data_IF_730526008273
#
_entry.id   IF_730526008273
#
_cell.length_a   1.000
_cell.length_b   1.000
_cell.length_c   1.000
_cell.angle_alpha   90.00
_cell.angle_beta   90.00
_cell.angle_gamma   90.00
#
_symmetry.space_group_name_H-M   'P 1'
#
loop_
_entity.id
_entity.type
_entity.pdbx_description
1 polymer ?
#
# COMPACT_ATOMS: atom_id res chain seq x y z
N UNK A 1 -4.37 18.08 13.31
CA UNK A 1 -4.02 17.23 13.31
C UNK A 1 -3.52 17.53 11.41
N UNK A 2 -2.31 17.91 11.00
CA UNK A 2 -2.03 18.19 9.61
C UNK A 2 -1.37 16.78 8.80
N UNK A 3 -2.24 15.75 8.00
CA UNK A 3 -1.96 15.33 7.29
C UNK A 3 -1.46 15.56 5.97
N UNK A 4 0.10 14.95 5.14
CA UNK A 4 -0.05 15.92 4.25
C UNK A 4 -0.57 16.14 3.01
N UNK A 5 -0.79 17.12 2.83
CA UNK A 5 -1.74 17.85 1.57
C UNK A 5 -1.85 17.14 0.37
N UNK A 6 -3.19 16.94 0.14
CA UNK A 6 -3.76 15.67 -1.05
C UNK A 6 -2.56 15.88 -2.14
N UNK A 7 -2.42 17.28 -2.72
CA UNK A 7 -1.51 17.24 -3.98
C UNK A 7 -0.10 16.67 -3.42
N UNK A 8 -0.12 16.58 -2.66
CA UNK A 8 2.13 16.03 -2.17
C UNK A 8 1.61 14.35 -2.00
N UNK A 9 0.52 13.81 -1.50
CA UNK A 9 -0.17 12.64 -1.10
C UNK A 9 0.19 12.01 -3.28
N UNK A 10 -1.08 12.73 -4.04
CA UNK A 10 -1.58 12.14 -5.01
C UNK A 10 -0.38 12.83 -6.35
N UNK A 11 1.14 13.47 -5.57
CA UNK A 11 2.09 13.81 -6.39
C UNK A 11 1.99 14.52 -7.58
N UNK A 12 0.96 15.46 -7.63
CA UNK A 12 0.38 16.09 -8.71
C UNK A 12 1.52 16.78 -9.37
N UNK A 13 2.78 17.23 -8.96
CA UNK A 13 3.74 17.70 -9.49
C UNK A 13 4.82 16.83 -10.25
N UNK A 14 5.24 15.40 -10.10
CA UNK A 14 5.68 14.51 -10.13
C UNK A 14 4.88 13.67 -11.63
N UNK A 15 3.84 13.14 -11.36
CA UNK A 15 2.25 12.77 -12.16
C UNK A 15 1.05 13.46 -12.61
N UNK A 16 1.65 13.96 -14.28
CA UNK A 16 0.81 15.12 -14.55
C UNK A 16 -0.49 14.10 -14.62
N UNK A 17 -1.71 14.84 -14.33
CA UNK A 17 -3.20 14.66 -14.28
C UNK A 17 -3.81 15.06 -15.57
N UNK A 18 -4.66 14.06 -15.95
CA UNK A 18 -5.32 14.05 -17.67
C UNK A 18 -6.41 14.39 -17.19
N UNK A 19 -7.20 15.21 -18.13
CA UNK A 19 -8.55 15.93 -17.36
C UNK A 19 -9.59 14.46 -18.26
N UNK A 20 -10.42 13.92 -17.58
CA UNK A 20 -11.56 13.22 -18.64
C UNK A 20 -12.37 14.43 -19.01
N UNK A 21 -12.88 14.17 -20.10
CA UNK A 21 -13.48 15.29 -21.31
C UNK A 21 -15.10 13.71 -21.20
N UNK A 22 -14.73 12.71 -21.32
CA UNK A 22 -15.95 12.11 -21.33
C UNK A 22 -15.52 10.61 -20.56
N UNK A 23 -16.27 10.09 -20.56
CA UNK A 23 -16.04 8.62 -20.15
C UNK A 23 -15.85 7.65 -20.62
N UNK A 24 -16.02 7.81 -22.39
CA UNK A 24 -14.69 6.74 -23.46
C UNK A 24 -13.32 6.75 -23.05
N UNK A 25 -13.17 8.17 -22.72
CA UNK A 25 -11.30 8.66 -22.91
C UNK A 25 -10.66 7.68 -21.10
N UNK A 26 -11.48 7.65 -20.45
CA UNK A 26 -11.62 6.90 -18.97
C UNK A 26 -11.25 5.19 -19.40
N UNK A 27 -11.90 4.43 -19.95
CA UNK A 27 -12.03 3.19 -20.37
C UNK A 27 -10.69 3.00 -21.12
N UNK A 28 -10.66 3.96 -22.31
CA UNK A 28 -9.48 3.73 -23.48
C UNK A 28 -8.14 3.79 -22.19
N UNK A 29 -8.56 4.81 -21.38
CA UNK A 29 -6.96 5.43 -20.98
C UNK A 29 -6.25 3.58 -19.81
N UNK A 30 -7.63 2.98 -19.49
CA UNK A 30 -7.16 1.90 -18.61
C UNK A 30 -6.73 0.56 -19.57
N UNK A 31 -7.88 0.53 -20.71
CA UNK A 31 -7.00 -0.71 -21.77
C UNK A 31 -5.92 -0.79 -22.38
N UNK A 32 -5.31 0.64 -22.83
CA UNK A 32 -4.20 1.20 -23.42
C UNK A 32 -2.79 1.53 -22.44
N UNK A 33 -3.00 1.72 -21.12
CA UNK A 33 -2.10 1.39 -19.74
C UNK A 33 -2.22 -0.40 -19.52
N UNK A 34 -3.32 -1.03 -19.66
CA UNK A 34 -2.92 -2.53 -19.53
C UNK A 34 -2.38 -3.29 -20.76
N UNK A 35 -2.74 -2.35 -21.71
CA UNK A 35 -1.80 -3.69 -22.96
C UNK A 35 -0.65 -2.77 -22.92
N UNK A 36 0.32 -2.42 -22.43
CA UNK A 36 1.41 -2.08 -22.59
C UNK A 36 1.79 -2.22 -21.44
N UNK A 37 0.92 -2.75 -20.40
CA UNK A 37 2.13 -3.19 -19.05
C UNK A 37 2.01 -4.98 -19.53
N UNK A 38 1.10 -5.40 -20.39
CA UNK A 38 1.13 -7.04 -20.66
C UNK A 38 1.93 -7.03 -21.39
N UNK A 39 2.60 -5.86 -22.63
CA UNK A 39 3.62 -6.22 -23.49
C UNK A 39 4.91 -5.98 -23.21
N UNK A 40 5.06 -5.04 -21.71
CA UNK A 40 6.44 -4.54 -21.56
C UNK A 40 6.76 -3.47 -21.95
N UNK A 41 5.94 -2.65 -22.65
CA UNK A 41 6.33 -0.79 -23.20
C UNK A 41 6.64 -0.55 -22.07
N UNK A 42 5.75 0.07 -21.07
CA UNK A 42 5.79 0.76 -19.78
C UNK A 42 6.24 -0.17 -17.97
N UNK A 43 6.25 0.39 -17.42
CA UNK A 43 6.18 -0.34 -15.87
C UNK A 43 5.59 0.58 -15.11
N UNK A 44 5.36 2.05 -15.34
CA UNK A 44 4.15 2.49 -14.55
C UNK A 44 2.37 2.26 -14.57
N UNK A 45 2.20 1.34 -13.38
CA UNK A 45 0.63 1.13 -13.52
C UNK A 45 -0.34 2.18 -13.30
N UNK A 46 0.19 3.48 -12.81
CA UNK A 46 -0.36 4.60 -12.57
C UNK A 46 -1.51 5.36 -13.41
N UNK A 47 -2.52 5.40 -13.66
CA UNK A 47 -3.08 6.53 -13.86
C UNK A 47 -3.60 7.73 -13.35
N UNK A 48 -3.35 8.98 -13.93
CA UNK A 48 -4.02 10.14 -13.14
C UNK A 48 -4.74 10.98 -13.68
N UNK A 49 -6.28 11.55 -12.87
CA UNK A 49 -7.18 11.90 -13.59
C UNK A 49 -7.54 13.23 -12.75
N UNK A 50 -7.82 14.60 -13.51
CA UNK A 50 -8.04 15.83 -13.02
C UNK A 50 -9.44 16.24 -13.57
N UNK A 51 -10.41 16.97 -12.21
CA UNK A 51 -11.58 17.61 -12.27
C UNK A 51 -12.40 16.33 -12.23
N UNK A 52 -12.18 15.60 -11.36
CA UNK A 52 -13.28 14.39 -10.94
C UNK A 52 -13.62 14.93 -9.80
N UNK A 53 -15.45 15.46 -10.08
CA UNK A 53 -15.75 16.29 -9.15
C UNK A 53 -16.55 14.81 -7.96
N UNK A 54 -16.91 15.25 -6.96
CA UNK A 54 -17.01 14.07 -6.34
C UNK A 54 -18.55 13.37 -6.64
N UNK A 55 -19.07 14.16 -7.49
CA UNK A 55 -20.63 13.49 -7.96
C UNK A 55 -19.94 12.63 -9.68
N UNK A 56 -18.90 13.01 -9.95
CA UNK A 56 -18.33 12.29 -11.22
C UNK A 56 -17.61 11.18 -10.73
N UNK A 57 -16.95 11.02 -9.39
CA UNK A 57 -16.52 9.97 -8.92
C UNK A 57 -17.89 9.13 -8.26
N UNK A 58 -18.99 9.36 -7.74
CA UNK A 58 -19.70 8.48 -7.19
C UNK A 58 -19.80 7.97 -8.92
N UNK A 59 -19.88 8.55 -9.72
CA UNK A 59 -20.75 7.88 -11.50
C UNK A 59 -19.94 7.06 -11.87
N UNK A 60 -18.84 7.36 -11.79
CA UNK A 60 -17.09 6.42 -11.78
C UNK A 60 -17.35 4.79 -10.92
N UNK A 61 -17.94 5.14 -10.45
CA UNK A 61 -18.18 3.93 -9.05
C UNK A 61 -18.88 3.04 -10.00
N UNK A 62 -20.01 3.83 -9.66
CA UNK A 62 -21.44 2.91 -10.12
C UNK A 62 -21.47 2.27 -11.30
N UNK A 63 -20.53 2.67 -12.07
CA UNK A 63 -20.35 2.19 -13.94
C UNK A 63 -19.10 1.53 -13.93
N UNK A 64 -18.32 0.75 -12.98
CA UNK A 64 -16.66 0.70 -13.00
C UNK A 64 -17.15 -0.53 -14.17
N UNK A 65 -18.13 -1.98 -14.23
CA UNK A 65 -17.89 -2.79 -15.11
C UNK A 65 -17.90 -2.26 -16.57
N UNK A 66 -19.07 -1.28 -16.65
CA UNK A 66 -19.01 -0.61 -18.32
C UNK A 66 -17.89 0.27 -18.54
N UNK A 67 -17.71 0.74 -17.41
CA UNK A 67 -15.73 1.56 -18.05
C UNK A 67 -14.67 0.57 -17.66
N UNK A 68 -14.68 -0.47 -18.05
CA UNK A 68 -13.70 -2.10 -17.77
C UNK A 68 -12.71 -1.24 -16.54
N UNK A 69 -13.54 -0.47 -15.30
CA UNK A 69 -12.80 -0.43 -14.23
C UNK A 69 -13.16 -1.30 -13.17
N UNK A 70 -13.40 -2.19 -13.32
CA UNK A 70 -13.89 -3.92 -12.16
C UNK A 70 -12.32 -3.83 -11.57
N UNK A 71 -11.58 -4.36 -12.30
CA UNK A 71 -10.23 -4.89 -12.12
C UNK A 71 -8.78 -3.64 -11.45
N UNK A 72 -9.28 -2.50 -12.17
CA UNK A 72 -8.17 -1.49 -11.13
C UNK A 72 -8.38 -0.94 -9.67
N UNK A 73 -7.78 -0.20 -9.14
CA UNK A 73 -7.83 0.17 -7.84
C UNK A 73 -7.62 1.83 -8.06
N UNK A 74 -8.83 2.15 -7.14
CA UNK A 74 -8.64 3.08 -7.26
C UNK A 74 -8.22 4.03 -5.67
N UNK A 75 -7.74 5.30 -6.00
CA UNK A 75 -7.54 6.09 -5.08
C UNK A 75 -8.05 7.54 -5.62
N UNK A 76 -8.95 8.37 -4.15
CA UNK A 76 -9.21 9.62 -4.36
C UNK A 76 -9.25 10.23 -3.65
N UNK A 77 -9.31 11.77 -4.08
CA UNK A 77 -8.95 12.53 -3.30
C UNK A 77 -10.14 13.67 -3.61
N UNK A 78 -11.16 14.18 -2.85
CA UNK A 78 -11.92 15.00 -3.41
C UNK A 78 -11.65 16.08 -3.31
N UNK A 79 -11.24 16.86 -2.55
CA UNK A 79 -10.14 18.26 -2.28
C UNK A 79 -9.69 18.71 -3.85
N UNK A 80 -8.90 17.89 -4.06
CA UNK A 80 -8.18 18.26 -5.10
C UNK A 80 -8.61 17.91 -6.58
N UNK A 81 -9.71 17.08 -6.63
CA UNK A 81 -11.09 16.73 -7.52
C UNK A 81 -10.35 15.62 -8.77
N UNK A 82 -9.19 14.63 -7.73
CA UNK A 82 -8.03 13.69 -8.51
C UNK A 82 -8.46 12.66 -8.03
N UNK A 83 -8.76 11.66 -9.54
CA UNK A 83 -8.64 10.16 -9.06
C UNK A 83 -7.15 9.50 -9.58
N UNK A 84 -6.90 9.21 -8.30
CA UNK A 84 -5.63 8.07 -9.29
C UNK A 84 -6.25 6.40 -9.33
N UNK A 85 -5.95 5.89 -10.30
CA UNK A 85 -6.11 4.57 -11.32
C UNK A 85 -4.86 3.84 -11.48
N UNK A 86 -4.62 2.72 -10.17
CA UNK A 86 -3.63 1.73 -10.63
C UNK A 86 -4.24 0.73 -11.04
N UNK A 87 -3.59 -0.09 -12.79
CA UNK A 87 -3.51 -0.73 -13.17
C UNK A 87 -2.78 -2.14 -13.16
N UNK A 88 -3.61 -3.31 -12.48
CA UNK A 88 -2.77 -4.28 -11.75
C UNK A 88 -2.09 -5.06 -12.92
N UNK A 89 -1.17 -5.38 -12.91
CA UNK A 89 -0.73 -6.70 -14.06
C UNK A 89 -0.18 -7.66 -12.78
N UNK A 90 0.06 -9.10 -13.42
CA UNK A 90 0.47 -10.63 -12.85
C UNK A 90 1.64 -10.37 -12.15
N UNK A 91 2.40 -9.39 -12.18
CA UNK A 91 3.72 -9.70 -11.31
C UNK A 91 3.70 -8.40 -10.28
N UNK A 92 2.65 -7.42 -10.09
CA UNK A 92 2.26 -6.75 -9.57
C UNK A 92 1.48 -7.28 -8.11
N UNK A 93 0.19 -8.22 -9.26
CA UNK A 93 -0.69 -9.19 -7.94
C UNK A 93 -0.15 -9.94 -7.33
N UNK A 94 1.05 -10.98 -8.21
CA UNK A 94 1.51 -12.05 -7.37
C UNK A 94 2.72 -10.92 -6.16
N UNK A 95 3.64 -10.00 -6.11
CA UNK A 95 4.02 -9.13 -5.61
C UNK A 95 3.64 -9.26 -3.94
N UNK A 96 3.03 -8.66 -4.25
CA UNK A 96 1.92 -8.32 -2.84
C UNK A 96 1.33 -9.31 -2.05
N UNK A 97 0.44 -10.15 -2.86
CA UNK A 97 -0.20 -11.63 -2.71
C UNK A 97 1.22 -12.32 -1.67
N UNK A 98 2.11 -12.82 -2.47
CA UNK A 98 2.84 -13.59 -1.85
C UNK A 98 3.65 -13.09 -0.53
N UNK A 99 3.69 -12.16 -0.28
CA UNK A 99 4.57 -11.25 1.11
C UNK A 99 3.57 -11.47 1.91
N UNK A 100 2.66 -11.02 1.55
CA UNK A 100 1.23 -10.90 2.37
C UNK A 100 0.78 -12.49 2.86
N UNK A 101 0.81 -13.51 2.16
CA UNK A 101 0.29 -14.65 2.44
C UNK A 101 1.12 -15.08 3.27
N UNK A 102 2.54 -14.96 3.11
CA UNK A 102 4.12 -15.59 3.61
C UNK A 102 3.64 -15.05 5.61
N UNK A 103 3.21 -13.84 5.71
CA UNK A 103 3.11 -13.73 6.97
C UNK A 103 1.70 -13.82 7.46
N UNK A 104 0.52 -13.67 6.48
CA UNK A 104 -0.54 -14.43 7.47
C UNK A 104 -0.33 -16.23 7.39
N UNK A 105 0.55 -16.38 6.80
CA UNK A 105 0.51 -18.32 6.70
C UNK A 105 1.43 -18.20 8.24
N UNK A 106 2.73 -17.18 8.74
CA UNK A 106 3.44 -17.50 9.59
C UNK A 106 2.40 -17.61 10.95
N UNK A 107 1.72 -16.54 11.07
CA UNK A 107 0.26 -16.01 12.01
C UNK A 107 -0.36 -17.28 12.24
N UNK A 108 -0.80 -18.25 11.18
CA UNK A 108 -2.29 -18.83 11.17
C UNK A 108 -1.12 -20.73 11.48
N UNK A 109 -0.21 -20.44 11.11
CA UNK A 109 -0.11 -22.21 10.77
C UNK A 109 1.36 -22.16 11.93
N UNK A 110 1.63 -21.67 12.00
CA UNK A 110 2.99 -21.44 12.90
C UNK A 110 2.77 -21.17 14.26
N UNK A 111 1.95 -20.11 14.52
CA UNK A 111 1.74 -19.36 15.86
C UNK A 111 0.29 -19.77 16.50
N UNK A 112 -0.34 -20.38 15.17
CA UNK A 112 -1.91 -20.87 15.57
C UNK A 112 -2.76 -19.83 15.81
N UNK A 113 -2.16 -18.61 15.63
CA UNK A 113 -3.33 -16.95 15.70
C UNK A 113 -5.05 -17.49 15.46
N UNK A 114 -5.66 -17.04 15.98
CA UNK A 114 -6.97 -17.59 15.80
C UNK A 114 -7.98 -16.77 14.26
N UNK A 115 -9.00 -17.76 13.86
CA UNK A 115 -9.83 -17.47 12.77
C UNK A 115 -9.68 -15.70 12.46
N UNK A 116 -10.59 -15.23 13.23
CA UNK A 116 -11.03 -13.84 13.59
C UNK A 116 -10.01 -13.00 14.09
N UNK A 117 -8.64 -13.33 14.40
CA UNK A 117 -7.61 -11.73 14.52
C UNK A 117 -6.44 -11.65 13.54
N UNK A 118 -6.31 -12.56 12.63
CA UNK A 118 -6.29 -12.12 11.43
C UNK A 118 -6.95 -12.96 10.27
N UNK A 119 -7.90 -11.49 9.39
CA UNK A 119 -8.70 -11.63 8.11
C UNK A 119 -8.03 -10.95 6.90
N UNK A 120 -7.78 -11.74 6.02
CA UNK A 120 -7.50 -11.15 4.83
C UNK A 120 -8.38 -10.05 4.21
N UNK A 121 -8.57 -8.74 4.08
CA UNK A 121 -9.69 -7.93 3.63
C UNK A 121 -9.53 -7.29 2.14
N UNK A 122 -8.24 -7.75 1.28
CA UNK A 122 -7.87 -7.93 0.27
C UNK A 122 -8.37 -6.02 -0.03
N UNK A 123 -8.97 -5.77 -1.27
CA UNK A 123 -9.11 -4.55 -2.16
C UNK A 123 -10.28 -3.80 -1.31
N UNK A 124 -10.78 -4.12 -0.16
CA UNK A 124 -11.80 -3.26 0.50
C UNK A 124 -11.48 -1.41 0.39
N UNK A 125 -12.43 -0.83 -0.47
CA UNK A 125 -12.35 0.67 0.07
C UNK A 125 -12.49 1.24 1.14
N UNK A 126 -11.45 2.28 1.69
CA UNK A 126 -11.37 2.88 3.47
C UNK A 126 -11.44 4.44 2.87
N UNK A 127 -12.59 4.90 3.80
CA UNK A 127 -12.54 6.43 3.70
C UNK A 127 -11.51 7.07 4.58
N UNK A 128 -11.19 8.24 3.67
CA UNK A 128 -9.94 8.82 5.00
C UNK A 128 -10.67 10.61 5.14
N UNK A 129 -10.09 10.66 5.73
CA UNK A 129 -10.11 12.45 6.08
C UNK A 129 -10.30 13.46 4.73
N UNK A 130 -10.79 14.41 4.65
CA UNK A 130 -11.17 15.45 3.34
C UNK A 130 -11.89 14.55 2.62
N UNK A 131 -12.64 13.67 2.30
CA UNK A 131 -13.33 13.18 1.56
C UNK A 131 -12.70 12.38 0.56
N UNK A 132 -11.02 11.99 1.26
CA UNK A 132 -10.33 11.11 -0.27
C UNK A 132 -10.99 9.57 0.32
N UNK A 133 -10.81 8.85 -0.44
CA UNK A 133 -10.99 7.26 -0.45
C UNK A 133 -9.43 6.08 -1.41
N UNK A 134 -9.56 5.35 -0.33
CA UNK A 134 -8.72 4.01 -1.65
C UNK A 134 -8.62 2.66 -1.38
N UNK A 135 -8.78 1.91 -2.30
CA UNK A 135 -8.66 0.82 -2.44
C UNK A 135 -7.46 0.26 -2.14
N UNK A 136 -6.62 -0.74 -1.04
CA UNK A 136 -5.57 -1.44 -0.97
C UNK A 136 -5.77 -2.43 -2.44
N UNK A 137 -4.34 -3.12 -2.07
CA UNK A 137 -3.60 -4.42 -2.71
C UNK A 137 -4.35 -5.77 -1.55
N UNK A 138 -3.56 -5.92 -1.13
CA UNK A 138 -3.94 -6.91 0.38
C UNK A 138 -3.91 -6.11 1.51
N UNK A 139 -4.86 -6.13 2.46
CA UNK A 139 -5.43 -5.17 3.86
C UNK A 139 -6.02 -6.75 4.40
N UNK A 140 -5.30 -6.31 6.23
CA UNK A 140 -5.48 -7.19 6.91
C UNK A 140 -5.90 -6.99 7.73
N UNK A 141 -6.57 -7.80 8.75
CA UNK A 141 -7.75 -6.81 10.12
C UNK A 141 -8.03 -7.83 11.27
N UNK A 142 -7.87 -7.61 12.70
CA UNK A 142 -8.82 -8.44 13.32
C UNK A 142 -9.48 -7.92 13.57
N UNK A 143 -10.60 -9.01 13.62
CA UNK A 143 -12.15 -8.60 14.06
C UNK A 143 -12.28 -8.70 15.32
N UNK A 144 -11.67 -9.18 16.07
CA UNK A 144 -11.88 -9.01 17.69
C UNK A 144 -12.29 -7.71 18.25
N UNK A 145 -11.12 -6.84 17.43
CA UNK A 145 -10.42 -5.93 18.22
C UNK A 145 -11.44 -4.62 17.22
N UNK A 146 -11.61 -5.03 16.01
CA UNK A 146 -12.43 -4.01 14.95
C UNK A 146 -13.08 -4.69 14.29
N UNK A 147 -14.62 -5.11 14.46
CA UNK A 147 -15.54 -5.90 14.12
C UNK A 147 -16.03 -5.05 13.46
N UNK A 148 -16.34 -3.58 12.85
CA UNK A 148 -17.35 -2.95 11.98
C UNK A 148 -16.37 -3.15 10.63
N UNK A 149 -17.57 -3.13 9.60
CA UNK A 149 -16.88 -3.39 7.96
C UNK A 149 -15.86 -2.45 7.80
N UNK A 150 -16.45 -1.26 8.20
CA UNK A 150 -15.87 -0.20 7.85
C UNK A 150 -14.23 0.17 8.97
N UNK A 151 -13.95 -0.47 9.53
CA UNK A 151 -12.99 -0.15 10.53
C UNK A 151 -11.51 -0.57 9.71
N UNK A 152 -10.31 0.25 9.80
CA UNK A 152 -9.12 0.41 9.20
C UNK A 152 -8.77 -1.47 9.35
N UNK A 153 -7.75 -1.36 8.09
CA UNK A 153 -6.95 -2.99 8.54
C UNK A 153 -5.82 -2.26 9.29
N UNK A 154 -5.29 -3.33 9.91
CA UNK A 154 -3.65 -3.16 11.13
C UNK A 154 -2.44 -2.84 10.32
N UNK A 155 -2.69 -3.96 9.10
CA UNK A 155 -1.46 -4.18 8.32
C UNK A 155 -2.06 -3.94 6.80
N UNK A 156 -1.46 -3.82 5.51
CA UNK A 156 -1.46 -3.32 4.26
C UNK A 156 -0.08 -3.67 3.59
N UNK A 157 -0.41 -4.30 2.43
CA UNK A 157 1.02 -5.15 1.77
C UNK A 157 0.46 -3.69 0.22
N UNK A 158 1.42 -3.22 -0.48
CA UNK A 158 0.98 -2.37 -1.88
C UNK A 158 2.08 -3.05 -2.85
N UNK A 159 1.74 -3.42 -3.54
CA UNK A 159 2.60 -3.83 -4.84
C UNK A 159 2.43 -3.03 -5.55
N UNK A 160 3.63 -2.80 -5.97
CA UNK A 160 3.67 -1.94 -7.89
C UNK A 160 5.09 -2.62 -8.65
N UNK A 161 5.28 -1.82 -10.07
CA UNK A 161 5.95 -1.69 -10.79
C UNK A 161 7.34 -0.90 -10.81
N UNK A 162 8.44 -0.83 -11.38
CA UNK A 162 9.55 0.25 -11.18
C UNK A 162 9.39 1.51 -11.41
N UNK A 163 8.61 2.45 -12.21
CA UNK A 163 8.07 3.78 -12.37
C UNK A 163 7.56 4.21 -11.32
N UNK A 164 6.90 3.23 -10.58
CA UNK A 164 5.87 3.79 -9.73
C UNK A 164 5.76 3.83 -8.14
N UNK A 165 7.84 3.61 -7.88
CA UNK A 165 8.09 3.34 -6.65
C UNK A 165 7.67 4.72 -5.58
N UNK A 166 7.80 6.20 -5.94
CA UNK A 166 7.41 7.17 -5.15
C UNK A 166 5.83 7.23 -5.25
N UNK A 167 5.15 6.40 -5.85
CA UNK A 167 3.45 6.63 -5.68
C UNK A 167 3.12 5.69 -4.67
N UNK A 168 3.93 4.31 -4.38
CA UNK A 168 3.88 3.54 -3.09
C UNK A 168 4.27 4.30 -1.89
N UNK A 169 4.83 5.19 -2.01
CA UNK A 169 5.42 6.10 -0.59
C UNK A 169 4.08 6.59 -0.49
N UNK A 170 3.36 7.51 -1.80
CA UNK A 170 2.19 8.60 -1.45
C UNK A 170 1.52 7.14 -0.71
N UNK A 171 0.99 5.72 -1.39
CA UNK A 171 0.31 4.98 -0.78
C UNK A 171 0.15 4.97 0.53
N UNK A 172 1.48 4.23 1.28
CA UNK A 172 1.71 4.09 2.73
C UNK A 172 1.62 5.63 3.29
N UNK A 173 2.01 6.62 3.17
CA UNK A 173 1.84 7.97 3.70
C UNK A 173 0.16 8.09 3.72
N UNK A 174 -0.59 7.65 2.81
CA UNK A 174 -2.06 7.81 3.24
C UNK A 174 -2.97 6.89 3.94
N UNK A 175 -2.54 5.40 3.78
CA UNK A 175 -2.70 4.68 4.89
C UNK A 175 -2.36 5.17 6.42
N UNK A 176 -1.64 5.39 6.55
CA UNK A 176 -0.76 5.52 7.78
C UNK A 176 -1.44 6.75 8.74
N UNK A 177 -1.49 7.95 7.73
CA UNK A 177 -2.16 9.22 8.18
C UNK A 177 -3.62 9.39 8.08
N UNK A 178 -4.27 8.88 6.94
CA UNK A 178 -6.01 9.02 7.28
C UNK A 178 -6.39 8.00 7.80
N UNK A 179 -5.70 6.87 8.40
CA UNK A 179 -5.79 6.09 9.06
C UNK A 179 -5.59 6.46 10.94
N UNK A 180 -5.34 8.03 10.64
CA UNK A 180 -4.66 8.51 12.24
C UNK A 180 -3.98 7.37 13.02
N UNK A 181 -3.06 6.83 12.40
CA UNK A 181 -1.80 5.25 13.09
C UNK A 181 -2.98 4.00 13.08
N UNK A 182 -4.22 3.91 12.92
CA UNK A 182 -4.95 2.64 12.91
C UNK A 182 -4.57 1.86 12.16
N UNK A 183 -3.98 1.80 10.74
CA UNK A 183 -3.18 1.14 10.29
C UNK A 183 -1.09 1.12 10.57
N UNK A 184 -1.03 0.31 11.11
CA UNK A 184 0.34 0.04 12.20
C UNK A 184 0.83 -0.18 11.16
N UNK A 185 1.10 -0.89 9.68
CA UNK A 185 2.14 -1.32 9.46
C UNK A 185 1.93 -0.95 7.97
N UNK A 186 2.42 -0.56 6.84
CA UNK A 186 2.50 -0.86 5.21
C UNK A 186 4.07 -1.26 4.77
N UNK A 187 3.90 -2.49 3.84
CA UNK A 187 4.72 -2.60 3.26
C UNK A 187 4.78 -2.27 1.88
N UNK A 188 5.87 -2.06 1.51
CA UNK A 188 5.31 -1.65 -0.22
C UNK A 188 6.59 -2.48 -0.53
N UNK A 189 6.11 -3.25 -1.78
CA UNK A 189 6.29 -4.49 -2.40
C UNK A 189 6.54 -3.68 -4.33
N UNK A 190 7.97 -3.29 -4.73
CA UNK A 190 8.33 -3.32 -5.83
C UNK A 190 8.58 -4.31 -6.61
N UNK A 191 8.64 -4.20 -7.81
CA UNK A 191 8.97 -5.28 -8.59
C UNK A 191 8.84 -4.46 -10.21
N UNK A 192 10.73 -4.59 -10.66
CA UNK A 192 11.04 -4.39 -11.51
C UNK A 192 11.08 -5.38 -12.47
N UNK A 193 10.34 -5.32 -13.98
CA UNK A 193 10.87 -6.95 -14.14
C UNK A 193 11.93 -6.55 -15.12
N UNK A 194 12.23 -5.45 -15.93
CA UNK A 194 13.30 -5.52 -17.18
C UNK A 194 14.52 -5.51 -16.00
N UNK A 195 15.27 -4.81 -14.89
CA UNK A 195 16.14 -5.36 -14.56
C UNK A 195 15.90 -6.07 -13.55
N UNK A 196 15.35 -7.25 -13.81
CA UNK A 196 14.80 -8.02 -12.52
C UNK A 196 15.62 -8.31 -11.24
N UNK A 197 14.23 -6.90 -10.32
CA UNK A 197 14.86 -6.63 -9.38
C UNK A 197 13.53 -6.18 -8.00
N UNK A 198 13.67 -6.68 -7.41
CA UNK A 198 12.88 -6.45 -5.68
C UNK A 198 13.02 -5.54 -4.79
N UNK A 199 12.42 -4.56 -4.70
CA UNK A 199 12.50 -3.34 -3.66
C UNK A 199 11.74 -3.65 -2.66
N UNK A 200 12.29 -3.83 -1.25
CA UNK A 200 10.75 -4.02 -0.10
C UNK A 200 11.45 -2.39 0.85
N UNK A 201 10.03 -1.46 1.06
CA UNK A 201 10.28 -0.81 1.78
C UNK A 201 9.23 -1.18 3.40
N UNK A 202 9.49 -0.94 4.41
CA UNK A 202 8.05 -0.97 5.38
C UNK A 202 8.06 0.66 6.25
N UNK A 203 6.30 0.86 6.54
CA UNK A 203 5.98 2.02 6.98
C UNK A 203 5.40 2.37 8.27
N UNK A 204 5.36 3.15 9.21
CA UNK A 204 5.36 2.65 10.32
C UNK A 204 4.79 4.05 10.98
N UNK A 205 3.56 4.49 11.93
CA UNK A 205 3.06 5.55 12.39
C UNK A 205 4.57 5.89 12.83
N UNK A 206 4.79 7.15 13.17
CA UNK A 206 5.55 7.52 14.27
C UNK A 206 4.97 8.82 14.78
N UNK A 207 5.03 8.57 16.47
CA UNK A 207 4.48 10.19 16.80
C UNK A 207 5.67 11.24 17.16
N UNK A 208 5.50 12.51 16.91
CA UNK A 208 6.40 13.39 16.98
C UNK A 208 5.85 14.69 17.32
N UNK A 209 6.76 14.93 18.74
CA UNK A 209 6.09 16.11 19.53
C UNK A 209 6.69 17.27 18.36
N UNK A 210 5.76 18.22 18.43
CA UNK A 210 6.11 19.96 17.63
C UNK A 210 7.44 20.22 18.72
N UNK A 211 8.04 20.67 17.53
CA UNK A 211 9.78 21.96 18.33
C UNK A 211 8.83 22.51 19.86
N UNK A 212 10.25 22.93 20.74
CA UNK A 212 9.92 23.62 21.61
C UNK A 212 9.15 24.72 21.27
N UNK A 213 8.28 25.32 21.16
CA UNK A 213 7.65 26.90 20.93
C UNK A 213 8.41 27.75 21.98
N UNK A 214 8.11 29.13 21.96
CA UNK A 214 8.16 30.39 22.92
C UNK A 214 7.53 29.53 24.26
N UNK A 215 7.92 29.97 25.17
CA UNK A 215 6.54 29.06 25.93
C UNK A 215 5.87 30.49 26.73
N UNK A 216 5.09 30.82 25.94
CA UNK A 216 3.85 31.62 26.43
C UNK A 216 2.36 30.93 25.84
N UNK A 217 1.53 30.05 27.32
CA UNK A 217 0.99 29.35 27.47
C UNK A 217 0.73 28.26 27.07
N UNK A 218 0.24 27.37 28.16
CA UNK A 218 0.17 26.11 28.26
C UNK A 218 -0.61 25.48 27.78
N UNK A 219 -0.24 25.05 26.01
CA UNK A 219 -1.13 24.56 25.29
C UNK A 219 -0.49 23.01 25.26
N UNK A 220 -0.38 21.72 26.28
CA UNK A 220 0.38 20.64 25.87
C UNK A 220 0.75 20.76 24.22
N UNK A 221 1.62 20.24 24.21
CA UNK A 221 2.28 19.95 22.52
C UNK A 221 1.32 18.81 22.26
N UNK A 222 0.36 18.88 21.60
CA UNK A 222 -0.43 17.96 20.88
C UNK A 222 0.28 16.80 19.77
N UNK A 223 1.24 15.59 19.96
CA UNK A 223 1.65 15.13 19.61
C UNK A 223 0.93 14.44 18.02
N UNK A 224 2.03 15.17 16.82
CA UNK A 224 1.50 14.94 15.40
C UNK A 224 1.87 13.60 15.33
N UNK A 225 0.89 12.38 14.45
CA UNK A 225 1.45 11.17 14.04
C UNK A 225 1.69 11.29 12.26
N UNK A 226 2.79 10.74 12.03
CA UNK A 226 3.15 10.67 10.70
C UNK A 226 3.56 9.15 9.99
N UNK A 227 3.29 8.80 9.34
CA UNK A 227 3.91 7.87 8.22
C UNK A 227 5.78 8.19 8.14
N UNK A 228 5.86 7.47 8.70
CA UNK A 228 7.55 7.20 8.73
C UNK A 228 8.04 5.96 8.15
N UNK A 229 9.36 5.51 7.16
CA UNK A 229 9.78 4.75 6.47
C UNK A 229 10.78 4.15 7.57
N UNK A 230 10.67 3.05 7.82
CA UNK A 230 11.94 2.42 8.71
C UNK A 230 13.23 1.91 7.73
N UNK A 231 14.10 2.36 8.78
CA UNK A 231 15.85 2.48 7.96
C UNK A 231 15.55 1.44 7.11
N UNK A 232 15.24 -0.06 7.94
CA UNK A 232 15.35 -1.24 7.03
C UNK A 232 14.75 -0.99 5.64
N UNK A 233 15.34 -1.63 4.55
CA UNK A 233 14.65 -1.86 3.24
C UNK A 233 15.89 -2.86 2.25
N UNK A 234 15.06 -3.68 1.67
CA UNK A 234 15.60 -4.92 0.85
C UNK A 234 15.80 -4.45 -0.59
N UNK A 235 16.62 -4.56 -0.87
CA UNK A 235 16.65 -4.92 -2.64
C UNK A 235 17.21 -5.78 -2.85
N UNK A 236 17.14 -6.88 -3.41
CA UNK A 236 16.92 -8.19 -4.33
C UNK A 236 17.36 -8.06 -6.01
N UNK A 237 18.17 -8.47 -6.26
CA UNK A 237 18.39 -8.46 -7.62
C UNK A 237 18.78 -10.05 -8.02
N UNK A 238 18.07 -10.55 -9.02
CA UNK A 238 17.61 -11.52 -9.54
C UNK A 238 18.15 -11.91 -11.25
N UNK A 239 19.35 -10.86 -11.23
CA UNK A 239 19.51 -10.51 -13.11
C UNK A 239 20.60 -11.70 -13.60
N UNK A 240 21.21 -12.44 -12.75
CA UNK A 240 22.06 -13.33 -12.84
C UNK A 240 22.08 -14.58 -12.02
N UNK A 241 22.36 -15.80 -12.15
CA UNK A 241 22.08 -16.71 -11.43
C UNK A 241 21.94 -17.05 -9.85
N UNK A 242 22.97 -16.53 -9.39
CA UNK A 242 23.12 -16.27 -8.19
C UNK A 242 22.67 -14.85 -7.62
N UNK A 243 21.39 -14.77 -7.16
CA UNK A 243 20.92 -13.77 -6.49
C UNK A 243 21.51 -13.02 -5.76
N UNK A 244 21.58 -11.04 -5.99
CA UNK A 244 22.30 -10.85 -4.28
C UNK A 244 21.13 -9.91 -3.80
N UNK A 245 22.06 -10.00 -2.77
CA UNK A 245 21.01 -8.87 -1.33
C UNK A 245 21.69 -8.17 -0.63
N UNK A 246 20.88 -6.82 -0.68
CA UNK A 246 21.45 -5.65 0.24
C UNK A 246 20.02 -5.44 0.78
N UNK A 247 20.06 -5.07 2.34
CA UNK A 247 19.95 -4.91 3.41
C UNK A 247 19.68 -5.55 4.61
N UNK A 248 19.04 -5.41 5.72
CA UNK A 248 19.06 -6.04 7.03
C UNK A 248 19.15 -7.77 6.54
N UNK A 249 19.72 -8.28 7.42
CA UNK A 249 19.61 -9.62 7.06
C UNK A 249 18.72 -10.27 7.33
N UNK A 250 17.01 -10.20 8.40
CA UNK A 250 15.95 -10.12 8.36
C UNK A 250 15.13 -9.17 8.11
N UNK A 251 13.86 -8.93 8.03
CA UNK A 251 12.94 -8.27 8.23
C UNK A 251 12.67 -8.45 9.35
N UNK A 252 11.92 -7.57 10.35
CA UNK A 252 10.63 -8.35 11.97
C UNK A 252 9.62 -7.37 11.61
N UNK A 253 8.51 -7.74 11.99
CA UNK A 253 7.48 -7.57 12.16
C UNK A 253 6.60 -7.81 13.45
N UNK A 254 6.90 -6.83 14.04
CA UNK A 254 6.12 -6.56 15.78
C UNK A 254 4.61 -7.31 15.37
N UNK A 255 4.92 -8.67 16.25
CA UNK A 255 3.18 -9.20 16.49
C UNK A 255 2.32 -8.34 17.28
N UNK A 256 2.65 -7.25 17.54
CA UNK A 256 1.06 -6.54 18.19
C UNK A 256 1.02 -5.33 16.94
N UNK A 257 1.76 -5.27 15.72
CA UNK A 257 1.23 -4.04 14.74
C UNK A 257 0.77 -5.26 13.76
N UNK A 258 0.57 -6.44 13.61
CA UNK A 258 -0.01 -7.53 12.91
C UNK A 258 -0.99 -7.58 13.46
N UNK A 259 -1.07 -7.75 14.61
CA UNK A 259 -2.68 -8.44 15.32
C UNK A 259 -3.33 -7.61 16.55
N UNK A 260 -2.82 -6.40 16.36
CA UNK A 260 -3.58 -5.19 17.34
C UNK A 260 -3.08 -5.74 18.51
N UNK A 261 -2.67 -6.26 19.23
CA UNK A 261 -2.60 -7.34 21.13
C UNK A 261 -1.10 -7.59 20.71
N UNK A 262 -0.67 -7.43 22.60
CA UNK A 262 0.51 -8.47 22.86
C UNK A 262 0.72 -10.15 22.36
N UNK A 263 1.64 -10.26 21.90
CA UNK A 263 1.71 -12.01 22.05
C UNK A 263 1.06 -12.22 23.20
N UNK A 264 0.87 -14.29 22.94
CA UNK A 264 0.66 -15.08 23.74
C UNK A 264 2.15 -16.11 23.86
N UNK A 265 3.20 -15.39 24.54
CA UNK A 265 4.58 -16.91 24.61
C UNK A 265 4.13 -17.94 25.12
N UNK A 266 4.67 -19.32 24.63
CA UNK A 266 5.63 -19.23 23.84
C UNK A 266 5.45 -19.31 22.58
N UNK A 267 4.33 -19.47 22.39
CA UNK A 267 3.71 -19.90 20.62
C UNK A 267 3.46 -18.60 19.68
N UNK A 268 2.97 -17.44 20.38
CA UNK A 268 3.21 -16.07 19.33
C UNK A 268 4.35 -15.17 19.65
N UNK A 269 4.46 -14.74 18.58
CA UNK A 269 5.85 -14.04 18.48
C UNK A 269 5.95 -13.31 17.27
N UNK A 270 7.11 -12.11 17.17
CA UNK A 270 7.00 -11.59 16.02
C UNK A 270 7.28 -12.41 14.95
N UNK A 271 6.52 -11.63 13.68
CA UNK A 271 7.47 -12.44 12.61
C UNK A 271 8.37 -11.74 11.79
N UNK A 272 9.31 -13.65 11.80
CA UNK A 272 10.89 -12.49 11.06
C UNK A 272 10.94 -13.10 9.81
N UNK A 273 11.11 -12.16 8.87
CA UNK A 273 11.73 -12.98 7.18
C UNK A 273 13.05 -12.99 6.92
N UNK A 274 13.37 -13.88 6.90
CA UNK A 274 15.15 -14.07 7.07
C UNK A 274 15.36 -13.69 5.75
N UNK A 275 16.91 -13.14 4.73
CA UNK A 275 17.46 -13.16 3.95
C UNK A 275 17.04 -14.28 2.85
N UNK A 276 17.00 -15.49 3.80
CA UNK A 276 16.91 -16.59 2.50
C UNK A 276 15.11 -16.76 2.59
N UNK A 277 14.21 -16.44 3.60
CA UNK A 277 12.97 -16.87 2.93
C UNK A 277 12.68 -15.62 1.79
N UNK A 278 13.28 -14.48 2.18
CA UNK A 278 13.17 -12.72 1.45
C UNK A 278 13.88 -13.31 -0.51
N UNK A 279 14.30 -14.20 -0.60
CA UNK A 279 15.44 -14.35 -1.47
C UNK A 279 14.55 -15.87 -2.59
N UNK A 280 13.68 -16.36 -1.41
CA UNK A 280 12.65 -17.93 -2.08
C UNK A 280 11.75 -17.18 -2.80
N UNK A 281 10.88 -16.37 -1.62
CA UNK A 281 9.46 -15.24 -1.97
C UNK A 281 9.81 -14.85 -3.24
N UNK A 282 10.97 -14.19 -3.41
CA UNK A 282 10.93 -12.92 -4.79
C UNK A 282 11.47 -14.21 -5.96
N UNK A 283 12.21 -15.39 -5.47
CA UNK A 283 12.19 -16.40 -6.83
C UNK A 283 10.55 -16.85 -7.02
N UNK A 284 9.57 -16.98 -6.37
CA UNK A 284 8.40 -17.15 -7.16
C UNK A 284 8.02 -16.22 -7.14
N UNK A 285 8.06 -14.53 -6.91
CA UNK A 285 7.52 -13.96 -7.66
C UNK A 285 7.84 -13.65 -9.04
N UNK A 286 9.44 -13.70 -9.49
CA UNK A 286 9.80 -14.19 -10.94
C UNK A 286 8.97 -15.78 -11.52
N UNK A 287 8.23 -16.50 -10.80
CA UNK A 287 8.50 -17.36 -11.76
C UNK A 287 7.59 -17.40 -12.85
N UNK A 288 7.58 -17.64 -13.96
CA UNK A 288 6.92 -17.57 -15.25
C UNK A 288 6.65 -16.26 -15.36
N UNK A 289 7.78 -15.28 -15.07
CA UNK A 289 7.82 -14.14 -15.90
C UNK A 289 9.03 -13.16 -16.44
#
# INVERSE_FOLDING_TARGET
>A
MLSPPSTQLALTNIYPRTRIRNPRDFKSAIDSRRAALEDGSIEDSYLSFSGVTPQLFESIENRRDTLGANRVRFTYFADIETLIVKVPSEPHERGHAIIGHEIFHRLRAHMAVAGDEVIPVQSTTYHGMGGSSKEGDSAYKNLTIRSQAASWPLWVVEGAVSESFERLRGDASWWINHSNGEVRLVMLVCICRSNRTIRIETWVPEQVLPPPGPRTRARGAIPTLWARKEAAEVLMDFSAIMPTYQGPPALYFEFSRLIGRPPNPPGERDVVLTRQDLLELGRMMFLGI
#
